data_IF_162194895022
#
_entry.id   IF_162194895022
#
_cell.length_a   1.000
_cell.length_b   1.000
_cell.length_c   1.000
_cell.angle_alpha   90.00
_cell.angle_beta   90.00
_cell.angle_gamma   90.00
#
_symmetry.space_group_name_H-M   'P 1'
#
loop_
_entity.id
_entity.type
_entity.pdbx_description
1 polymer ?
#
# COMPACT_ATOMS: atom_id res chain seq x y z
N UNK A 1 40.63 -19.98 12.09
CA UNK A 1 41.00 -18.85 11.22
C UNK A 1 38.95 -18.34 11.45
N UNK A 2 38.66 -17.55 12.48
CA UNK A 2 37.94 -17.10 12.76
C UNK A 2 36.93 -15.93 12.09
N UNK A 3 36.11 -16.59 11.10
CA UNK A 3 35.32 -15.67 10.26
C UNK A 3 34.73 -14.19 11.00
N UNK A 4 34.94 -12.97 10.76
CA UNK A 4 34.75 -11.93 11.40
C UNK A 4 32.82 -11.60 10.55
N UNK A 5 31.95 -11.31 11.92
CA UNK A 5 30.85 -11.39 11.49
C UNK A 5 30.72 -9.69 11.12
N UNK A 6 30.84 -9.28 9.83
CA UNK A 6 30.51 -7.68 9.54
C UNK A 6 28.90 -7.36 9.72
N UNK A 7 28.99 -6.42 10.76
CA UNK A 7 28.01 -5.81 11.41
C UNK A 7 27.11 -5.10 10.07
N UNK A 8 25.72 -5.42 9.87
CA UNK A 8 24.99 -4.61 8.92
C UNK A 8 24.69 -3.44 9.49
N UNK A 9 25.69 -2.77 8.65
CA UNK A 9 24.97 -1.03 9.11
C UNK A 9 23.35 -0.71 8.49
N UNK A 10 23.01 -0.04 9.94
CA UNK A 10 21.83 0.01 10.65
C UNK A 10 21.20 1.06 9.45
N UNK A 11 19.81 0.67 8.20
CA UNK A 11 19.95 1.54 7.35
C UNK A 11 19.17 2.93 8.17
N UNK A 12 19.35 3.98 7.99
CA UNK A 12 18.76 5.48 8.86
C UNK A 12 17.45 5.47 8.16
N UNK A 13 16.44 5.99 9.12
CA UNK A 13 14.83 6.19 8.69
C UNK A 13 14.70 6.69 7.82
N UNK A 14 15.65 8.05 7.48
CA UNK A 14 15.45 8.99 5.84
C UNK A 14 15.59 8.25 4.90
N UNK A 15 16.71 7.38 4.74
CA UNK A 15 16.76 6.49 3.30
C UNK A 15 15.31 5.37 3.78
N UNK A 16 14.54 5.27 4.52
CA UNK A 16 13.69 4.42 4.26
C UNK A 16 12.46 5.38 3.97
N UNK A 17 12.14 6.48 4.07
CA UNK A 17 10.89 7.39 3.42
C UNK A 17 11.14 7.34 2.18
N UNK A 18 9.75 6.77 1.14
CA UNK A 18 10.25 6.11 0.25
C UNK A 18 8.34 6.09 -0.36
N UNK A 19 8.50 6.57 -2.03
CA UNK A 19 7.21 6.87 -2.04
C UNK A 19 6.82 6.07 -3.94
N UNK A 20 5.96 4.96 -3.62
CA UNK A 20 6.20 4.29 -4.57
C UNK A 20 4.55 3.90 -5.13
N UNK A 21 4.36 3.74 -7.16
CA UNK A 21 3.09 3.54 -7.48
C UNK A 21 2.89 2.36 -7.71
N UNK A 22 2.01 1.27 -7.50
CA UNK A 22 1.48 0.29 -7.64
C UNK A 22 0.65 -0.24 -8.28
N UNK A 23 0.30 -1.20 -9.48
CA UNK A 23 -0.81 -1.78 -10.06
C UNK A 23 -1.78 -2.67 -9.01
N UNK A 24 -2.61 -2.40 -8.41
CA UNK A 24 -3.15 -3.95 -7.43
C UNK A 24 -4.16 -4.27 -8.21
N UNK A 25 -4.26 -6.00 -8.09
CA UNK A 25 -5.19 -6.77 -8.54
C UNK A 25 -6.36 -6.79 -8.34
N UNK A 26 -7.16 -6.53 -8.26
CA UNK A 26 -8.35 -6.75 -7.03
C UNK A 26 -9.09 -7.48 -7.47
N UNK A 27 -8.79 -7.67 -8.85
CA UNK A 27 -10.09 -8.91 -9.30
C UNK A 27 -9.61 -10.12 -8.57
N UNK A 28 -7.75 -10.43 -8.86
CA UNK A 28 -7.66 -11.82 -7.97
C UNK A 28 -7.29 -11.87 -6.90
N UNK A 29 -7.68 -11.09 -6.20
CA UNK A 29 -7.94 -11.30 -4.96
C UNK A 29 -8.99 -11.25 -3.98
N UNK A 30 -10.01 -10.88 -4.79
CA UNK A 30 -11.36 -11.00 -4.25
C UNK A 30 -12.17 -11.90 -5.04
N UNK A 31 -11.38 -13.09 -6.03
CA UNK A 31 -12.17 -14.30 -6.66
C UNK A 31 -12.31 -15.16 -5.47
N UNK A 32 -13.88 -15.53 -5.97
CA UNK A 32 -14.31 -16.60 -5.18
C UNK A 32 -15.50 -15.99 -3.59
N UNK A 33 -14.88 -14.62 -3.59
CA UNK A 33 -15.76 -13.84 -2.58
C UNK A 33 -17.70 -13.81 -2.25
N UNK A 34 -18.16 -13.94 -1.37
CA UNK A 34 -19.56 -13.41 -1.95
C UNK A 34 -19.46 -12.35 -2.40
N UNK A 35 -20.69 -11.75 -2.85
CA UNK A 35 -21.05 -10.46 -3.56
C UNK A 35 -20.94 -9.44 -2.38
N UNK A 36 -21.76 -9.53 -1.24
CA UNK A 36 -22.08 -8.70 -0.34
C UNK A 36 -20.66 -8.38 1.32
N UNK A 37 -19.11 -9.42 0.44
CA UNK A 37 -18.09 -8.91 1.10
C UNK A 37 -16.99 -8.75 0.15
N UNK A 38 -17.28 -8.17 -1.18
CA UNK A 38 -16.28 -8.24 -2.39
C UNK A 38 -15.61 -6.77 -1.65
N UNK A 39 -16.38 -5.57 -1.13
CA UNK A 39 -15.73 -4.55 -1.66
C UNK A 39 -15.24 -4.27 -0.09
N UNK A 40 -15.74 -4.49 0.73
CA UNK A 40 -15.12 -4.93 2.48
C UNK A 40 -13.86 -5.97 1.89
N UNK A 41 -13.74 -6.89 1.70
CA UNK A 41 -12.55 -7.61 1.59
C UNK A 41 -11.49 -6.85 0.45
N UNK A 42 -11.40 -6.07 -0.45
CA UNK A 42 -10.45 -5.35 -1.18
C UNK A 42 -9.93 -4.33 -0.48
N UNK A 43 -10.78 -3.76 0.37
CA UNK A 43 -10.17 -2.78 0.97
C UNK A 43 -8.99 -3.55 2.37
N UNK A 44 -9.43 -4.69 3.39
CA UNK A 44 -8.47 -5.48 3.77
C UNK A 44 -7.31 -5.98 2.99
N UNK A 45 -7.58 -6.30 1.65
CA UNK A 45 -6.21 -7.17 0.73
C UNK A 45 -5.43 -5.50 -0.17
N UNK A 46 -6.09 -4.32 0.15
CA UNK A 46 -5.13 -3.51 -0.48
C UNK A 46 -4.41 -3.01 0.83
N UNK A 47 -4.77 -3.18 2.40
CA UNK A 47 -3.70 -2.75 3.45
C UNK A 47 -3.23 -4.04 3.80
N UNK A 48 -3.68 -4.83 3.35
CA UNK A 48 -2.39 -6.07 3.35
C UNK A 48 -1.16 -6.16 2.31
N UNK A 49 -1.66 -5.62 1.46
CA UNK A 49 -0.71 -5.40 0.09
C UNK A 49 0.11 -4.17 0.64
N UNK A 50 -0.28 -2.85 1.51
CA UNK A 50 0.54 -1.84 1.68
C UNK A 50 1.55 -2.69 2.92
N UNK A 51 1.17 -2.99 3.78
CA UNK A 51 1.75 -3.74 4.65
C UNK A 51 2.99 -4.86 4.18
N UNK A 52 2.31 -5.59 3.17
CA UNK A 52 3.39 -6.50 2.86
C UNK A 52 4.71 -5.78 2.08
N UNK A 53 4.21 -4.90 1.04
CA UNK A 53 5.20 -4.13 0.23
C UNK A 53 6.18 -2.86 0.86
N UNK A 54 5.16 -2.35 2.08
CA UNK A 54 6.16 -1.26 2.28
C UNK A 54 7.23 -1.34 3.98
N UNK A 55 6.61 -3.21 4.50
CA UNK A 55 7.11 -3.36 6.06
C UNK A 55 6.59 -2.43 7.09
N UNK A 56 5.90 -2.02 7.17
CA UNK A 56 4.61 -1.14 8.10
C UNK A 56 3.65 -1.39 8.78
N UNK A 57 3.20 -1.73 10.18
CA UNK A 57 1.91 -2.30 10.65
C UNK A 57 1.03 -1.08 10.51
N UNK A 58 1.61 0.48 10.66
CA UNK A 58 0.43 1.29 10.65
C UNK A 58 0.07 1.76 8.85
N UNK A 59 -1.14 1.15 8.82
CA UNK A 59 -1.44 1.68 7.25
C UNK A 59 -2.62 2.52 7.22
N UNK A 60 -2.58 3.72 6.33
CA UNK A 60 -3.67 4.49 6.71
C UNK A 60 -4.21 4.68 5.24
N UNK A 61 -5.53 4.72 5.21
CA UNK A 61 -6.35 4.89 3.67
C UNK A 61 -6.57 6.14 3.59
N UNK A 62 -6.56 6.63 2.32
CA UNK A 62 -7.39 8.11 1.87
C UNK A 62 -8.61 7.60 1.76
N UNK A 63 -9.36 8.40 2.17
CA UNK A 63 -10.81 8.74 1.99
C UNK A 63 -10.98 8.29 0.30
N UNK A 64 -10.30 9.10 -0.17
CA UNK A 64 -10.92 9.04 -1.83
C UNK A 64 -10.65 7.53 -2.38
N UNK A 65 -9.19 7.27 -1.74
CA UNK A 65 -9.37 5.52 -2.17
C UNK A 65 -10.64 4.55 -1.74
N UNK A 66 -10.77 4.80 -0.76
CA UNK A 66 -12.44 4.18 -0.40
C UNK A 66 -13.13 4.37 -1.10
N UNK A 67 -14.01 5.65 -1.67
CA UNK A 67 -14.78 6.31 -2.49
C UNK A 67 -14.76 5.33 -3.90
N UNK A 68 -13.49 5.14 -4.44
CA UNK A 68 -13.05 4.84 -5.47
C UNK A 68 -12.86 3.62 -5.93
N UNK A 69 -12.58 2.76 -4.52
CA UNK A 69 -13.25 1.39 -4.30
C UNK A 69 -14.54 0.74 -4.01
N UNK A 70 -15.53 1.73 -3.78
CA UNK A 70 -17.23 1.76 -2.98
C UNK A 70 -18.01 2.31 -4.58
N UNK A 71 -17.72 2.61 -5.48
CA UNK A 71 -17.55 3.53 -6.40
C UNK A 71 -19.13 3.04 -6.97
N UNK A 72 -18.82 1.74 -7.55
CA UNK A 72 -19.64 0.76 -8.65
C UNK A 72 -19.97 0.02 -7.12
N UNK A 73 -20.56 0.06 -5.79
CA UNK A 73 -21.19 -0.17 -4.66
C UNK A 73 -20.09 -1.54 -4.53
N UNK A 74 -20.93 -2.19 -3.27
CA UNK A 74 -20.64 -3.43 -2.66
C UNK A 74 -20.27 -4.46 -3.54
N UNK A 75 -20.68 -5.04 -5.11
CA UNK A 75 -20.01 -5.98 -5.91
C UNK A 75 -19.15 -5.39 -6.78
N UNK A 76 -19.20 -3.95 -7.22
CA UNK A 76 -18.34 -3.45 -8.00
C UNK A 76 -17.07 -3.25 -8.24
N UNK A 77 -16.71 -3.89 -7.59
CA UNK A 77 -14.88 -3.88 -7.16
C UNK A 77 -13.99 -3.47 -8.72
N UNK A 78 -13.29 -2.64 -8.64
CA UNK A 78 -12.29 -2.33 -9.95
C UNK A 78 -11.51 -4.31 -10.41
N UNK A 79 -11.17 -4.23 -11.37
CA UNK A 79 -10.31 -5.33 -11.28
C UNK A 79 -9.00 -5.17 -10.87
N UNK A 80 -8.50 -4.13 -11.85
CA UNK A 80 -7.38 -3.43 -10.52
C UNK A 80 -7.36 -2.08 -10.72
N UNK A 81 -6.26 -1.73 -9.82
CA UNK A 81 -6.15 -0.06 -8.83
C UNK A 81 -4.65 0.04 -8.85
N UNK A 82 -4.77 1.88 -9.50
CA UNK A 82 -3.29 1.98 -9.39
C UNK A 82 -3.47 2.73 -7.93
N UNK A 83 -2.30 2.72 -7.27
CA UNK A 83 -2.09 3.13 -6.22
C UNK A 83 -0.91 3.76 -5.40
N UNK A 84 -0.76 4.72 -4.95
CA UNK A 84 0.55 5.64 -4.44
C UNK A 84 0.41 5.36 -2.65
N UNK A 85 1.30 4.18 -2.62
CA UNK A 85 1.98 3.99 -1.13
C UNK A 85 3.11 4.88 -0.94
N UNK A 86 3.09 5.69 -0.04
CA UNK A 86 3.83 6.56 0.80
C UNK A 86 4.58 6.57 1.94
N UNK A 87 5.35 5.92 2.34
CA UNK A 87 6.29 5.61 3.47
C UNK A 87 6.62 6.48 4.16
N UNK A 88 6.29 7.03 5.24
CA UNK A 88 6.35 8.43 5.98
C UNK A 88 6.69 8.89 7.35
N UNK A 89 7.63 9.12 8.17
CA UNK A 89 7.69 9.45 9.33
C UNK A 89 6.14 9.77 10.47
N UNK A 90 6.34 9.17 11.27
CA UNK A 90 5.32 9.27 12.39
C UNK A 90 5.92 10.75 13.29
N UNK A 91 5.57 11.54 13.19
CA UNK A 91 6.02 12.66 14.10
C UNK A 91 5.14 12.89 15.11
N UNK A 92 3.93 12.00 15.49
CA UNK A 92 2.85 11.95 16.91
C UNK A 92 3.68 11.63 18.12
N UNK A 93 3.66 12.19 19.26
CA UNK A 93 4.65 12.02 20.20
C UNK A 93 3.58 10.41 21.00
N UNK A 94 4.45 9.76 21.06
CA UNK A 94 3.97 8.11 21.50
C UNK A 94 3.14 7.20 20.59
N UNK A 95 3.89 7.39 19.22
CA UNK A 95 3.08 6.49 18.34
C UNK A 95 4.19 5.17 18.49
N UNK A 96 3.47 4.57 18.89
CA UNK A 96 3.91 2.89 18.80
C UNK A 96 4.94 2.32 17.28
N UNK A 97 5.02 2.85 16.40
CA UNK A 97 5.78 2.69 14.97
C UNK A 97 5.93 4.00 14.61
N UNK A 98 7.19 3.86 14.00
CA UNK A 98 8.00 5.15 13.97
C UNK A 98 7.64 5.62 12.64
N UNK A 99 7.52 4.79 11.57
CA UNK A 99 6.66 4.98 9.76
C UNK A 99 5.05 4.34 10.31
N UNK A 100 4.44 5.06 9.11
CA UNK A 100 3.44 4.49 8.60
C UNK A 100 2.92 4.57 7.28
N UNK A 101 2.38 4.03 6.42
CA UNK A 101 2.07 3.70 4.94
C UNK A 101 0.65 4.73 4.99
N UNK A 102 0.93 5.54 4.27
CA UNK A 102 0.16 6.14 3.52
C UNK A 102 -0.48 5.74 2.11
N UNK A 103 -1.62 5.32 1.86
CA UNK A 103 -2.45 4.70 0.37
C UNK A 103 -3.24 5.94 -0.26
N UNK A 104 -2.94 5.72 -1.74
CA UNK A 104 -3.85 7.25 -1.86
C UNK A 104 -4.23 6.31 -3.50
N UNK A 105 -5.75 6.56 -3.95
CA UNK A 105 -5.67 6.38 -5.40
C UNK A 105 -5.15 7.42 -6.30
N UNK A 106 -4.67 6.09 -7.38
CA UNK A 106 -4.12 7.07 -8.29
C UNK A 106 -5.08 7.46 -9.77
N UNK A 107 -5.62 8.38 -10.41
CA UNK A 107 -6.33 8.73 -11.64
C UNK A 107 -5.72 8.01 -12.70
N UNK A 108 -5.77 7.12 -13.21
CA UNK A 108 -5.63 6.40 -14.52
C UNK A 108 -6.12 5.93 -15.49
N UNK A 109 -6.41 6.12 -16.42
CA UNK A 109 -8.04 5.58 -17.85
C UNK A 109 -7.49 4.00 -17.78
N UNK A 110 -6.13 3.48 -17.77
CA UNK A 110 -5.86 2.26 -18.30
C UNK A 110 -4.77 1.69 -17.07
N UNK A 111 -5.20 1.00 -16.02
CA UNK A 111 -4.36 0.32 -14.85
C UNK A 111 -3.23 -0.43 -15.57
N UNK A 112 -3.49 -1.14 -16.29
CA UNK A 112 -3.04 -2.79 -16.54
C UNK A 112 -1.53 -2.29 -17.59
N UNK A 113 -0.73 -3.31 -17.31
CA UNK A 113 0.81 -2.98 -18.20
C UNK A 113 1.62 -2.00 -17.26
N UNK A 114 1.26 -1.17 -16.17
CA UNK A 114 1.98 -0.07 -15.60
C UNK A 114 2.89 -1.00 -14.50
N UNK A 115 3.77 -1.00 -14.64
CA UNK A 115 4.95 -1.26 -13.77
C UNK A 115 4.84 -0.50 -12.20
N UNK A 116 5.82 -1.18 -11.36
CA UNK A 116 5.93 -0.80 -10.28
C UNK A 116 6.88 0.77 -10.26
N UNK A 117 6.42 2.04 -10.21
CA UNK A 117 7.37 3.10 -10.15
C UNK A 117 7.76 3.78 -9.08
N UNK A 118 8.82 3.73 -8.58
CA UNK A 118 9.30 5.07 -7.01
C UNK A 118 8.95 6.49 -8.06
N UNK A 119 8.46 6.86 -6.98
CA UNK A 119 8.47 8.51 -7.16
C UNK A 119 9.23 9.15 -6.23
N UNK A 120 9.69 10.16 -6.76
CA UNK A 120 10.79 10.75 -6.13
C UNK A 120 10.59 12.22 -5.70
N UNK A 121 8.83 12.36 -5.53
CA UNK A 121 8.29 13.20 -4.54
C UNK A 121 8.61 13.08 -3.06
N UNK A 122 9.79 13.42 -2.34
CA UNK A 122 10.33 13.37 -1.30
C UNK A 122 11.20 14.93 -1.15
#
# INVERSE_FOLDING_TARGET
MSSAKTGKKSRSAIADVVSREYTIHLHKRVHGVSFKKRAPRAIKEIRAFAEQAMGTKDVRLDPQLNKKVWESGIKGVPFRLRVRISRKRNDEEGAKEKLYSFVQAVNVKEPKGLQTSVNDDA
#
